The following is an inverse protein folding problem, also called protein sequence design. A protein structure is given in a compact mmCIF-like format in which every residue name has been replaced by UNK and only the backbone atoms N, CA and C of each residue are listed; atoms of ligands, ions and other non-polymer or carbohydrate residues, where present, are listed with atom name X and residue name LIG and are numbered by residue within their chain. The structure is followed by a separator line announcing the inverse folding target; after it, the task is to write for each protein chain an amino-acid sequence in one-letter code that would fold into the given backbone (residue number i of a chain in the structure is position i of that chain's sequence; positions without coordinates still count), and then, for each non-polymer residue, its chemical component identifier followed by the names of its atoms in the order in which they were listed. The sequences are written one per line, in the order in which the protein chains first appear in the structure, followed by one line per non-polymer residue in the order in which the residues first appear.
data_IF_754644211431
#
_entry.id   IF_754644211431
#
_cell.length_a   1.000
_cell.length_b   1.000
_cell.length_c   1.000
_cell.angle_alpha   90.00
_cell.angle_beta   90.00
_cell.angle_gamma   90.00
#
_symmetry.space_group_name_H-M   'P 1'
#
loop_
_entity.id
_entity.type
_entity.pdbx_description
1 polymer ?
#
# COMPACT_ATOMS: atom_id res chain seq x y z
N UNK A 1 10.83 27.02 15.17
CA UNK A 1 10.58 26.37 13.68
C UNK A 1 12.14 25.57 13.50
N UNK A 2 12.21 24.39 13.70
CA UNK A 2 13.32 23.92 13.13
C UNK A 2 13.61 24.32 11.58
N UNK A 3 14.75 24.76 11.16
CA UNK A 3 14.45 24.74 9.80
C UNK A 3 14.85 23.91 8.86
N UNK A 4 14.41 23.36 7.89
CA UNK A 4 14.15 22.43 6.97
C UNK A 4 15.25 22.79 6.11
N UNK A 5 15.80 21.27 5.47
CA UNK A 5 16.56 21.25 4.09
C UNK A 5 16.38 20.38 3.41
N UNK A 6 16.79 20.59 1.80
CA UNK A 6 16.63 19.62 1.19
C UNK A 6 16.35 18.41 1.21
N UNK A 7 17.43 17.70 2.49
CA UNK A 7 17.50 16.27 2.50
C UNK A 7 16.71 15.52 4.04
N UNK A 8 15.48 16.40 4.47
CA UNK A 8 14.58 16.26 5.20
C UNK A 8 13.69 15.26 4.49
N UNK A 9 13.93 14.00 4.67
CA UNK A 9 13.36 12.54 3.88
C UNK A 9 11.90 12.50 4.56
N UNK A 10 11.58 13.04 5.87
CA UNK A 10 10.74 13.00 6.79
C UNK A 10 9.43 13.66 6.23
N UNK A 11 9.55 15.46 5.64
CA UNK A 11 8.93 16.29 5.19
C UNK A 11 8.55 15.93 3.72
N UNK A 12 9.47 14.70 2.77
CA UNK A 12 8.55 14.36 1.45
C UNK A 12 7.73 13.72 1.79
N UNK A 13 7.68 12.53 2.90
CA UNK A 13 6.37 12.25 3.25
C UNK A 13 5.34 12.78 3.73
N UNK A 14 5.45 14.01 4.43
CA UNK A 14 4.52 14.98 4.34
C UNK A 14 3.80 15.51 3.81
N UNK A 15 4.00 15.35 2.85
CA UNK A 15 3.08 15.35 1.22
C UNK A 15 2.12 14.00 0.98
N UNK A 16 1.93 13.43 1.82
CA UNK A 16 1.23 12.47 1.43
C UNK A 16 0.30 12.35 2.67
N UNK A 17 -0.21 13.52 2.76
CA UNK A 17 -0.84 14.23 3.92
C UNK A 17 -3.03 13.49 4.08
N UNK A 18 -3.11 12.57 3.21
CA UNK A 18 -3.99 11.83 3.18
C UNK A 18 -4.99 12.74 2.74
N UNK A 19 -5.40 14.07 2.21
CA UNK A 19 -6.11 14.94 1.39
C UNK A 19 -6.49 14.66 -0.36
N UNK A 20 -4.94 13.89 -0.44
CA UNK A 20 -5.68 13.66 -2.16
C UNK A 20 -5.84 12.57 -2.51
N UNK A 21 -6.55 12.10 -3.53
CA UNK A 21 -6.90 10.93 -3.78
C UNK A 21 -5.86 9.75 -3.52
N UNK A 22 -4.51 10.20 -4.16
CA UNK A 22 -3.62 9.59 -4.31
C UNK A 22 -3.13 8.55 -2.80
N UNK A 23 -3.04 9.66 -1.85
CA UNK A 23 -3.07 9.47 -0.67
C UNK A 23 -3.75 8.73 0.08
N UNK A 24 -5.28 8.90 0.15
CA UNK A 24 -5.86 8.02 0.19
C UNK A 24 -6.04 6.61 -0.45
N UNK A 25 -5.68 5.91 -1.52
CA UNK A 25 -5.53 5.01 -2.22
C UNK A 25 -4.91 4.03 -1.52
N UNK A 26 -3.57 4.88 -1.67
CA UNK A 26 -2.22 4.32 -0.32
C UNK A 26 -2.35 3.61 0.60
N UNK A 27 -3.65 4.31 1.11
CA UNK A 27 -3.98 4.09 2.67
C UNK A 27 -5.23 3.08 2.63
N UNK A 28 -6.01 2.82 1.72
CA UNK A 28 -6.82 2.10 1.02
C UNK A 28 -5.94 0.60 1.25
N UNK A 29 -4.81 0.96 -0.03
CA UNK A 29 -4.07 -0.55 -0.24
C UNK A 29 -3.37 -1.22 0.77
N UNK A 30 -3.07 -0.26 1.63
CA UNK A 30 -2.37 -0.35 2.84
C UNK A 30 -2.83 -1.08 3.88
N UNK A 31 -4.04 -0.88 4.48
CA UNK A 31 -5.37 -1.24 4.61
C UNK A 31 -5.61 -3.02 4.52
N UNK A 32 -5.71 -2.81 3.24
CA UNK A 32 -6.39 -4.31 2.47
C UNK A 32 -5.54 -5.15 2.67
N UNK A 33 -4.05 -5.02 2.64
CA UNK A 33 -3.05 -6.16 2.49
C UNK A 33 -2.46 -6.15 3.77
N UNK A 34 -3.09 -5.21 4.88
CA UNK A 34 -2.33 -5.19 6.51
C UNK A 34 -3.57 -6.81 6.60
N UNK A 35 -4.99 -6.44 5.66
CA UNK A 35 -6.19 -7.34 6.32
C UNK A 35 -5.82 -8.76 6.26
N UNK A 36 -5.47 -8.56 4.85
CA UNK A 36 -5.36 -9.76 4.22
C UNK A 36 -4.03 -11.21 4.68
N UNK A 37 -3.08 -9.84 5.71
CA UNK A 37 -2.34 -10.72 6.02
C UNK A 37 -2.75 -11.22 7.92
N UNK A 38 -3.74 -10.90 8.08
CA UNK A 38 -4.26 -10.99 9.61
C UNK A 38 -4.62 -10.25 10.16
N UNK A 39 -3.55 -9.08 9.66
CA UNK A 39 -4.08 -7.50 10.59
C UNK A 39 -2.80 -6.93 11.76
N UNK A 40 -1.59 -8.08 11.10
CA UNK A 40 -0.56 -7.79 12.33
C UNK A 40 0.64 -8.35 11.13
N UNK A 41 1.04 -7.48 10.12
CA UNK A 41 1.79 -7.67 9.56
C UNK A 41 3.36 -7.49 10.12
N UNK A 42 4.61 -8.73 9.84
CA UNK A 42 5.75 -8.52 10.50
C UNK A 42 6.36 -7.05 10.05
N UNK A 43 7.64 -6.43 10.43
CA UNK A 43 8.26 -5.28 9.88
C UNK A 43 8.88 -5.14 8.54
N UNK A 44 9.24 -6.71 8.22
CA UNK A 44 9.41 -7.24 6.34
C UNK A 44 8.16 -7.13 5.62
N UNK A 45 7.14 -7.40 6.46
CA UNK A 45 5.53 -7.35 6.05
C UNK A 45 5.44 -6.18 5.05
N UNK A 46 5.41 -5.32 6.58
CA UNK A 46 4.92 -3.71 6.60
C UNK A 46 5.61 -2.91 5.12
N UNK A 47 7.15 -3.53 5.36
CA UNK A 47 8.24 -2.76 3.78
C UNK A 47 8.01 -3.45 2.83
N UNK A 48 6.77 -4.55 2.75
CA UNK A 48 6.73 -5.07 0.90
C UNK A 48 5.05 -4.21 0.65
N UNK A 49 4.36 -3.79 1.74
CA UNK A 49 3.03 -3.95 1.67
C UNK A 49 3.41 -2.32 1.25
N UNK A 50 4.55 -1.42 1.89
CA UNK A 50 4.75 -0.03 1.52
C UNK A 50 4.91 0.08 -0.09
N UNK A 51 5.87 -1.00 -0.56
CA UNK A 51 6.46 -0.95 -1.38
C UNK A 51 5.19 -1.47 -2.91
N UNK A 52 4.31 -2.13 -2.56
CA UNK A 52 3.71 -2.58 -3.25
C UNK A 52 2.52 -1.59 -3.91
N UNK A 53 1.92 -0.82 -2.45
CA UNK A 53 1.08 0.28 -2.29
C UNK A 53 1.69 1.57 -3.12
N UNK A 54 3.04 1.73 -3.47
CA UNK A 54 3.28 3.18 -4.28
C UNK A 54 3.61 2.01 -5.49
N UNK A 55 4.04 0.45 -6.06
CA UNK A 55 4.16 0.47 -7.06
C UNK A 55 2.61 0.25 -8.20
N UNK A 56 1.89 0.24 -7.14
CA UNK A 56 0.34 -0.15 -7.76
C UNK A 56 -0.08 1.31 -8.40
N UNK A 57 0.25 2.11 -7.01
CA UNK A 57 -0.70 3.93 -7.33
C UNK A 57 0.35 4.11 -8.37
N UNK A 58 1.72 3.53 -8.77
CA UNK A 58 2.46 4.65 -10.09
C UNK A 58 1.58 3.80 -10.89
N UNK A 59 1.01 2.87 -11.46
CA UNK A 59 0.76 2.15 -12.45
C UNK A 59 -0.32 2.39 -12.56
N UNK A 60 -1.52 3.02 -11.82
CA UNK A 60 -2.55 3.18 -11.83
C UNK A 60 -2.96 4.29 -12.26
N UNK A 61 -1.72 5.40 -11.91
CA UNK A 61 -1.98 6.63 -12.77
C UNK A 61 -0.66 6.37 -14.19
N UNK A 62 -0.57 5.76 -14.21
CA UNK A 62 -0.02 5.61 -16.13
C UNK A 62 -1.26 4.98 -16.86
N UNK A 63 -1.90 3.97 -16.06
CA UNK A 63 -2.99 3.22 -16.90
C UNK A 63 -4.19 4.45 -17.20
N UNK A 64 -4.48 5.56 -16.09
CA UNK A 64 -5.01 7.05 -16.07
C UNK A 64 -4.32 7.57 -17.02
N UNK A 65 -3.15 8.23 -17.39
CA UNK A 65 -2.93 8.83 -18.26
C UNK A 65 -3.26 8.01 -19.99
N UNK A 66 -3.01 6.64 -19.68
CA UNK A 66 -3.42 5.91 -21.27
C UNK A 66 -4.83 6.20 -21.61
N UNK A 67 -5.70 5.70 -20.78
CA UNK A 67 -6.90 6.48 -20.84
C UNK A 67 -7.34 7.23 -21.34
N UNK A 68 -6.74 8.33 -20.66
CA UNK A 68 -7.05 9.73 -21.51
C UNK A 68 -6.39 10.26 -22.38
N UNK A 69 -5.56 8.99 -23.28
CA UNK A 69 -5.14 9.59 -24.70
C UNK A 69 -4.25 9.92 -24.59
N UNK A 70 -3.45 10.28 -23.75
CA UNK A 70 -1.71 10.59 -23.23
C UNK A 70 -1.05 9.48 -24.02
N UNK A 71 -0.03 9.55 -25.10
CA UNK A 71 0.73 8.56 -25.75
C UNK A 71 1.83 8.37 -24.67
N UNK A 72 1.88 7.06 -24.80
CA UNK A 72 3.15 6.77 -23.61
C UNK A 72 4.66 6.75 -24.18
N UNK A 73 5.57 7.45 -23.40
CA UNK A 73 6.88 7.53 -23.94
C UNK A 73 7.30 5.94 -24.55
N UNK A 74 8.29 5.81 -25.00
CA UNK A 74 9.54 4.27 -24.39
C UNK A 74 9.95 4.59 -23.04
N UNK A 75 10.12 5.58 -22.57
CA UNK A 75 10.60 5.48 -21.06
C UNK A 75 9.55 5.08 -20.14
N UNK A 76 8.29 5.91 -20.50
CA UNK A 76 7.22 5.11 -19.58
C UNK A 76 7.04 3.76 -19.72
N UNK A 77 6.90 3.25 -20.72
CA UNK A 77 6.67 1.89 -21.47
C UNK A 77 7.42 1.02 -20.88
N UNK A 78 8.76 1.14 -20.81
CA UNK A 78 10.12 0.48 -19.98
C UNK A 78 9.94 0.65 -18.57
N UNK A 79 9.55 2.19 -18.04
CA UNK A 79 9.15 1.87 -16.22
C UNK A 79 7.64 1.05 -16.49
N UNK A 80 6.59 1.33 -16.59
CA UNK A 80 5.66 0.46 -16.51
C UNK A 80 5.73 -0.83 -16.66
N UNK A 81 6.59 -1.61 -17.65
CA UNK A 81 6.96 -2.79 -17.10
C UNK A 81 7.89 -3.47 -16.17
N UNK A 82 8.70 -2.80 -15.51
CA UNK A 82 9.28 -2.71 -14.50
C UNK A 82 8.85 -2.95 -13.10
N UNK A 83 7.69 -1.91 -13.34
CA UNK A 83 6.99 -1.72 -12.03
C UNK A 83 5.77 -3.09 -12.19
N UNK A 84 5.50 -3.39 -13.17
CA UNK A 84 4.50 -4.62 -13.18
C UNK A 84 5.04 -5.47 -12.97
N UNK A 85 6.46 -5.69 -13.30
CA UNK A 85 7.03 -7.11 -13.23
C UNK A 85 7.30 -7.21 -11.46
N UNK A 86 7.69 -5.93 -10.74
CA UNK A 86 8.32 -5.96 -9.31
C UNK A 86 7.23 -6.28 -8.42
N UNK A 87 6.13 -5.70 -8.82
CA UNK A 87 5.40 -5.88 -8.20
C UNK A 87 4.06 -7.41 -8.15
N UNK A 88 4.00 -7.77 -9.34
CA UNK A 88 4.11 -9.33 -9.43
C UNK A 88 4.99 -9.83 -8.48
N UNK A 89 6.19 -10.15 -8.65
CA UNK A 89 7.58 -10.58 -7.56
C UNK A 89 6.74 -10.25 -5.96
N UNK A 90 6.37 -9.16 -5.47
CA UNK A 90 5.95 -8.54 -4.22
C UNK A 90 4.64 -9.50 -4.15
N UNK A 91 3.88 -9.49 -4.57
CA UNK A 91 1.99 -9.78 -4.35
C UNK A 91 2.43 -11.33 -4.12
N UNK A 92 3.45 -12.24 -4.90
CA UNK A 92 3.67 -13.23 -4.69
C UNK A 92 4.62 -13.74 -3.15
N UNK A 93 5.26 -12.91 -2.66
CA UNK A 93 6.08 -13.00 -1.12
C UNK A 93 4.49 -12.68 -0.33
N UNK A 94 3.69 -12.00 -0.44
CA UNK A 94 2.34 -11.39 0.49
C UNK A 94 1.52 -13.30 0.24
N UNK A 95 1.50 -13.87 -0.86
CA UNK A 95 0.97 -14.91 -1.20
C UNK A 95 -0.60 -14.72 -1.55
N UNK A 96 -1.24 -15.35 -2.44
CA UNK A 96 -2.72 -15.35 -3.23
C UNK A 96 -3.37 -15.66 -2.39
N UNK A 97 -3.28 -16.40 -1.07
CA UNK A 97 -4.27 -16.98 -0.29
C UNK A 97 -4.05 -16.03 0.87
N UNK A 98 -5.40 -15.11 1.11
CA UNK A 98 -5.05 -14.41 2.40
C UNK A 98 -5.13 -15.54 3.59
N UNK A 99 -4.31 -14.66 4.69
CA UNK A 99 -3.98 -15.51 6.15
C UNK A 99 -5.53 -15.12 6.42
N UNK A 100 -5.78 -16.48 7.72
CA UNK A 100 -7.25 -15.89 8.61
C UNK A 100 -6.95 -15.21 9.35
N UNK A 101 -7.98 -13.96 10.01
CA UNK A 101 -7.72 -13.09 10.62
C UNK A 101 -7.63 -13.94 11.88
N UNK A 102 -6.54 -13.19 13.12
CA UNK A 102 -6.09 -13.87 14.35
C UNK A 102 -7.59 -13.98 15.13
N UNK A 103 -7.80 -15.08 15.89
CA UNK A 103 -9.47 -15.60 16.44
C UNK A 103 -9.66 -14.61 17.37
N UNK A 104 -10.81 -14.40 17.70
CA UNK A 104 -11.15 -13.36 18.56
C UNK A 104 -10.80 -14.10 20.44
N UNK A 105 -10.23 -13.05 20.84
CA UNK A 105 -9.15 -13.50 22.34
C UNK A 105 -10.31 -13.65 22.91
N UNK A 106 -10.31 -14.90 23.98
CA UNK A 106 -11.06 -14.81 25.14
C UNK A 106 -11.18 -13.37 26.10
N UNK A 107 -10.78 -12.28 26.05
CA UNK A 107 -11.37 -11.38 26.62
C UNK A 107 -12.67 -10.63 25.46
N UNK A 108 -12.49 -10.97 24.35
CA UNK A 108 -13.48 -10.11 23.16
C UNK A 108 -14.80 -11.65 23.20
N UNK A 109 -14.55 -12.57 23.61
CA UNK A 109 -15.88 -13.80 23.95
C UNK A 109 -15.92 -13.31 25.00
N UNK A 110 -15.43 -12.67 26.00
CA UNK A 110 -15.86 -12.86 27.74
C UNK A 110 -17.08 -11.32 27.64
N UNK A 111 -16.64 -10.06 26.85
CA UNK A 111 -17.13 -8.70 27.00
C UNK A 111 -18.32 -9.48 25.77
N UNK A 112 -18.53 -9.89 24.66
CA UNK A 112 -19.64 -10.68 23.65
C UNK A 112 -20.66 -11.46 24.76
N UNK A 113 -20.47 -12.33 25.67
CA UNK A 113 -21.27 -12.71 26.90
C UNK A 113 -22.39 -12.31 27.80
N UNK A 114 -21.58 -11.04 28.67
CA UNK A 114 -21.61 -10.11 29.33
C UNK A 114 -22.46 -8.83 29.06
N UNK A 115 -23.26 -9.15 27.60
CA UNK A 115 -24.10 -7.86 27.17
C UNK A 115 -25.67 -8.59 26.60
N UNK A 116 -25.67 -9.66 27.16
CA UNK A 116 -27.28 -9.92 27.71
C UNK A 116 -27.75 -10.21 29.26
#
# INVERSE_FOLDING_TARGET
MPKIGPHSSAVALAKLDGRTKEARRLKEIRTELCEHLGGTPSSTQTILIDRVAILLLRLEIMDAKALDGTPMTDHDQRAYLAWANALSRMLRHLGLKGQAGKPPTLADVLKATKGT
#
